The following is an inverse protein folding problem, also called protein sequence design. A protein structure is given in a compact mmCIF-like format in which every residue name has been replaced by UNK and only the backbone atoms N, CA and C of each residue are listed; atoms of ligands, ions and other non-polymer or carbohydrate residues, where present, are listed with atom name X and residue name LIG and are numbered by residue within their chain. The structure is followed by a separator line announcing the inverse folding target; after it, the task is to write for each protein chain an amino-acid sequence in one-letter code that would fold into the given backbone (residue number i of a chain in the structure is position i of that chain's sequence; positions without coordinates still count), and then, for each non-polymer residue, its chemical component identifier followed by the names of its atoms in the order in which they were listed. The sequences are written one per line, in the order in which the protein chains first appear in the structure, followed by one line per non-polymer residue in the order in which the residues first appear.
data_IF_930453560296
#
_entry.id   IF_930453560296
#
_cell.length_a   1.000
_cell.length_b   1.000
_cell.length_c   1.000
_cell.angle_alpha   90.00
_cell.angle_beta   90.00
_cell.angle_gamma   90.00
#
_symmetry.space_group_name_H-M   'P 1'
#
loop_
_entity.id
_entity.type
_entity.pdbx_description
1 polymer ?
#
# COMPACT_ATOMS: atom_id res chain seq x y z
N UNK A 1 11.50 2.51 -20.44
CA UNK A 1 10.37 3.71 -20.88
C UNK A 1 10.15 4.54 -19.57
N UNK A 2 11.24 5.50 -19.49
CA UNK A 2 11.04 6.49 -17.91
C UNK A 2 9.44 6.50 -17.81
N UNK A 3 8.68 6.52 -19.16
CA UNK A 3 6.88 7.16 -19.23
C UNK A 3 6.23 5.89 -18.70
N UNK A 4 6.24 4.56 -19.35
CA UNK A 4 5.84 3.07 -19.10
C UNK A 4 5.44 2.98 -17.30
N UNK A 5 4.36 2.83 -16.96
CA UNK A 5 2.96 2.27 -17.60
C UNK A 5 2.42 3.65 -17.91
N UNK A 6 2.60 5.08 -17.86
CA UNK A 6 1.55 5.92 -17.91
C UNK A 6 2.29 6.50 -18.96
N UNK A 7 1.08 6.87 -19.95
CA UNK A 7 1.06 7.46 -21.24
C UNK A 7 0.49 9.09 -21.28
N UNK A 8 1.05 9.76 -21.87
CA UNK A 8 0.55 11.02 -21.62
C UNK A 8 0.51 11.83 -23.65
N UNK A 9 -0.25 12.62 -23.64
CA UNK A 9 -0.48 13.11 -25.27
C UNK A 9 -1.16 14.58 -24.98
N UNK A 10 -1.10 15.30 -25.69
CA UNK A 10 -1.51 16.92 -25.25
C UNK A 10 -2.42 16.95 -27.12
N UNK A 11 -3.66 17.36 -26.81
CA UNK A 11 -4.77 17.95 -27.73
C UNK A 11 -4.86 19.15 -27.37
N UNK A 12 -4.45 20.02 -28.37
CA UNK A 12 -4.51 21.40 -28.05
C UNK A 12 -5.61 21.97 -29.07
N UNK A 13 -6.05 22.95 -28.25
CA UNK A 13 -7.74 23.82 -28.64
C UNK A 13 -9.33 22.91 -27.48
N UNK A 14 -8.65 22.40 -26.92
CA UNK A 14 -9.69 22.21 -25.91
C UNK A 14 -9.93 22.48 -24.86
N UNK A 15 -11.43 22.68 -24.45
CA UNK A 15 -11.90 23.47 -23.53
C UNK A 15 -12.64 22.35 -22.66
N UNK A 16 -12.63 22.49 -21.11
CA UNK A 16 -13.50 21.28 -20.47
C UNK A 16 -14.79 20.78 -20.52
N UNK A 17 -15.62 21.20 -21.70
CA UNK A 17 -16.96 20.91 -22.67
C UNK A 17 -16.07 19.96 -23.59
N UNK A 18 -14.86 19.41 -23.67
CA UNK A 18 -14.58 18.49 -24.46
C UNK A 18 -14.63 16.90 -23.77
N UNK A 19 -15.79 15.91 -24.53
CA UNK A 19 -15.39 14.99 -23.95
C UNK A 19 -14.50 14.07 -25.02
N UNK A 20 -14.22 13.07 -24.11
CA UNK A 20 -12.99 12.33 -25.00
C UNK A 20 -13.57 10.78 -24.76
N UNK A 21 -12.47 9.62 -24.98
CA UNK A 21 -12.52 8.41 -24.40
C UNK A 21 -11.33 7.64 -25.07
N UNK A 22 -10.13 6.59 -24.11
CA UNK A 22 -9.47 6.41 -24.52
C UNK A 22 -9.72 4.77 -25.41
N UNK A 23 -8.53 4.46 -26.38
CA UNK A 23 -8.51 3.49 -27.42
C UNK A 23 -7.39 2.49 -27.02
N UNK A 24 -7.60 1.43 -26.99
CA UNK A 24 -6.43 0.62 -27.02
C UNK A 24 -5.98 -0.50 -28.79
N UNK A 25 -5.09 0.22 -29.02
CA UNK A 25 -4.32 0.20 -30.17
C UNK A 25 -3.81 -1.12 -30.53
N UNK A 26 -3.50 -2.11 -31.58
CA UNK A 26 -2.38 -3.02 -31.90
C UNK A 26 -1.17 -2.53 -32.46
N UNK A 27 0.30 -2.87 -32.39
CA UNK A 27 1.48 -2.21 -32.90
C UNK A 27 1.32 -1.76 -34.22
N UNK A 28 -0.12 -1.99 -34.95
CA UNK A 28 -0.17 -1.43 -36.27
C UNK A 28 -0.78 -0.21 -36.16
N UNK A 29 -1.28 0.73 -34.80
CA UNK A 29 -2.15 1.51 -34.78
C UNK A 29 -3.30 1.51 -34.52
N UNK A 30 -4.04 0.45 -35.48
CA UNK A 30 -5.48 0.41 -35.38
C UNK A 30 -6.03 -0.24 -34.16
N UNK A 31 -7.55 0.17 -33.88
CA UNK A 31 -8.14 0.26 -32.64
C UNK A 31 -8.44 -1.12 -32.43
N UNK A 32 -8.29 -1.85 -31.49
CA UNK A 32 -8.52 -3.37 -31.00
C UNK A 32 -9.58 -2.79 -30.04
N UNK A 33 -9.78 -2.54 -28.79
CA UNK A 33 -10.76 -1.78 -27.53
C UNK A 33 -11.20 -0.37 -27.75
N UNK A 34 -12.06 -0.09 -27.29
CA UNK A 34 -13.02 0.87 -27.64
C UNK A 34 -13.57 1.12 -25.87
N UNK A 35 -13.94 2.50 -25.15
CA UNK A 35 -14.53 2.56 -24.14
C UNK A 35 -15.51 2.88 -24.40
N UNK A 36 -16.64 2.49 -23.36
CA UNK A 36 -18.36 2.06 -23.83
C UNK A 36 -18.71 3.45 -23.06
N UNK A 37 -18.07 4.40 -22.54
CA UNK A 37 -18.41 5.76 -21.81
C UNK A 37 -17.54 6.72 -22.37
N UNK A 38 -18.01 8.03 -22.20
CA UNK A 38 -17.03 9.49 -22.26
C UNK A 38 -16.65 9.68 -21.13
N UNK A 39 -15.51 10.42 -21.37
CA UNK A 39 -15.35 11.47 -19.71
C UNK A 39 -14.92 12.33 -20.64
N UNK A 40 -15.03 13.62 -19.39
CA UNK A 40 -14.79 14.96 -19.06
C UNK A 40 -13.42 15.29 -18.37
N UNK A 41 -13.26 16.47 -18.36
CA UNK A 41 -12.79 17.05 -17.09
C UNK A 41 -13.54 17.12 -16.13
N UNK A 42 -12.77 17.22 -15.31
CA UNK A 42 -13.48 17.23 -14.02
C UNK A 42 -14.48 19.23 -13.42
N UNK A 43 -13.15 19.50 -13.65
CA UNK A 43 -13.48 21.42 -13.42
C UNK A 43 -13.43 21.94 -14.82
N UNK A 44 -13.82 22.96 -14.59
CA UNK A 44 -14.15 23.81 -16.13
C UNK A 44 -12.55 24.64 -16.13
N UNK A 45 -11.78 24.56 -15.56
CA UNK A 45 -10.28 25.35 -15.32
C UNK A 45 -9.49 24.43 -15.44
N UNK A 46 -9.60 23.24 -15.63
CA UNK A 46 -8.62 21.58 -15.50
C UNK A 46 -7.99 21.93 -17.07
N UNK A 47 -6.49 21.69 -17.41
CA UNK A 47 -5.85 21.33 -18.16
C UNK A 47 -5.17 20.44 -18.84
N UNK A 48 -5.49 19.68 -17.80
CA UNK A 48 -4.89 17.69 -18.29
C UNK A 48 -6.18 17.22 -17.05
N UNK A 49 -5.71 15.87 -17.97
CA UNK A 49 -6.75 14.75 -16.99
C UNK A 49 -6.11 13.82 -15.74
N UNK A 50 -6.65 13.62 -15.20
CA UNK A 50 -6.14 12.51 -14.33
C UNK A 50 -4.99 11.31 -14.60
N UNK A 51 -4.41 10.93 -13.84
CA UNK A 51 -3.63 9.70 -14.23
C UNK A 51 -5.21 8.59 -14.42
N UNK A 52 -5.78 8.28 -15.13
CA UNK A 52 -6.37 7.33 -15.84
C UNK A 52 -6.54 6.42 -15.83
N UNK A 53 -7.45 5.38 -15.45
CA UNK A 53 -6.96 3.86 -15.61
C UNK A 53 -7.70 3.27 -17.76
N UNK A 54 -7.77 2.38 -18.61
CA UNK A 54 -8.31 2.47 -19.26
C UNK A 54 -9.34 1.59 -18.67
N UNK A 55 -10.47 1.30 -19.39
CA UNK A 55 -12.10 0.94 -19.07
C UNK A 55 -12.57 0.68 -17.75
N UNK A 56 -11.71 2.34 -16.36
CA UNK A 56 -11.97 2.69 -15.58
C UNK A 56 -12.65 4.15 -15.43
N UNK A 57 -14.30 4.17 -15.32
CA UNK A 57 -15.07 5.13 -15.96
C UNK A 57 -14.80 6.22 -14.57
N UNK A 58 -14.72 5.98 -12.89
CA UNK A 58 -14.32 6.87 -11.91
C UNK A 58 -12.90 6.60 -11.57
N UNK A 59 -11.89 7.75 -11.59
CA UNK A 59 -10.84 7.99 -11.06
C UNK A 59 -10.87 8.19 -10.03
N UNK A 60 -11.58 8.95 -9.19
CA UNK A 60 -11.69 10.04 -7.48
C UNK A 60 -13.04 8.93 -7.64
N UNK A 61 -13.68 8.72 -6.63
CA UNK A 61 -14.78 8.38 -5.85
C UNK A 61 -14.74 8.67 -4.26
N UNK A 62 -15.63 9.61 -3.91
CA UNK A 62 -15.92 10.40 -2.58
C UNK A 62 -16.34 9.23 -1.32
N UNK A 63 -15.59 8.14 -0.77
CA UNK A 63 -16.13 7.46 0.53
C UNK A 63 -16.21 8.22 1.70
N UNK A 64 -17.99 7.80 1.70
CA UNK A 64 -18.04 8.10 3.21
C UNK A 64 -17.43 7.42 4.23
N UNK A 65 -16.48 9.09 5.41
CA UNK A 65 -16.31 8.20 6.06
C UNK A 65 -16.80 7.73 7.66
N UNK A 66 -16.13 6.95 8.46
CA UNK A 66 -16.93 6.91 9.75
C UNK A 66 -16.83 8.15 10.81
N UNK A 67 -18.00 8.13 10.95
CA UNK A 67 -17.65 9.32 12.18
C UNK A 67 -16.92 9.25 12.79
N UNK A 68 -15.55 10.20 13.40
CA UNK A 68 -15.24 10.53 14.35
C UNK A 68 -15.87 10.34 16.04
N UNK A 69 -15.93 9.74 16.89
CA UNK A 69 -16.25 9.82 18.28
C UNK A 69 -15.48 10.45 19.11
N UNK A 70 -14.17 10.87 19.15
CA UNK A 70 -13.16 11.79 19.65
C UNK A 70 -12.32 12.52 18.93
N UNK A 71 -12.17 13.54 19.16
CA UNK A 71 -11.51 14.50 18.42
C UNK A 71 -9.70 13.66 18.22
N UNK A 72 -9.30 13.12 17.09
CA UNK A 72 -8.45 12.41 17.29
C UNK A 72 -7.74 13.67 16.42
N UNK A 73 -6.38 13.69 17.77
CA UNK A 73 -5.23 14.53 17.29
C UNK A 73 -4.19 14.03 17.11
N UNK A 74 -4.13 12.94 16.31
CA UNK A 74 -3.19 12.25 15.79
C UNK A 74 -3.02 12.67 14.15
N UNK A 75 -1.96 12.79 14.15
CA UNK A 75 -1.62 13.67 12.52
C UNK A 75 -1.42 12.96 11.38
N UNK A 76 -2.20 13.95 10.03
CA UNK A 76 -2.90 13.74 8.86
C UNK A 76 -2.44 12.05 8.21
N UNK A 77 -3.53 11.90 7.58
CA UNK A 77 -3.56 10.86 6.49
C UNK A 77 -2.39 11.47 5.78
N UNK A 78 -1.47 10.64 5.88
CA UNK A 78 -0.64 10.56 4.24
C UNK A 78 -1.31 10.24 3.22
N UNK A 79 -0.65 11.08 2.08
CA UNK A 79 -0.61 11.51 0.75
C UNK A 79 -0.96 9.48 0.12
N UNK A 80 0.04 8.61 0.59
CA UNK A 80 0.09 7.18 0.54
C UNK A 80 -1.16 6.39 1.13
N UNK A 81 -2.09 6.85 1.20
CA UNK A 81 -3.45 6.03 2.01
C UNK A 81 -5.14 6.69 1.68
N UNK A 82 -4.38 7.84 0.03
CA UNK A 82 -5.94 7.89 -0.05
C UNK A 82 -7.06 7.17 -0.38
N UNK A 83 -7.88 7.20 0.49
CA UNK A 83 -9.36 5.86 -0.03
C UNK A 83 -10.25 6.38 -0.95
N UNK A 84 -9.83 7.70 -1.60
CA UNK A 84 -11.14 8.08 -2.95
C UNK A 84 -10.49 7.55 -4.01
N UNK A 85 -9.39 7.21 -3.96
CA UNK A 85 -9.08 6.25 -5.55
C UNK A 85 -8.36 5.01 -4.76
N UNK A 86 -8.22 4.40 -5.78
CA UNK A 86 -7.37 2.67 -6.07
C UNK A 86 -5.95 3.41 -6.92
N UNK A 87 -5.40 3.24 -5.97
CA UNK A 87 -3.54 3.46 -6.50
C UNK A 87 -2.85 2.09 -7.56
N UNK A 88 -2.05 2.03 -8.25
CA UNK A 88 -1.89 1.56 -9.12
C UNK A 88 0.00 1.81 -8.75
N UNK A 89 0.38 0.06 -8.52
CA UNK A 89 1.58 -0.37 -8.13
C UNK A 89 2.41 -1.24 -9.03
N UNK A 90 2.92 -0.55 -9.76
CA UNK A 90 3.99 -1.03 -10.54
C UNK A 90 5.50 -1.71 -10.50
N UNK A 91 5.79 -3.15 -9.90
CA UNK A 91 6.98 -3.76 -9.63
C UNK A 91 7.59 -3.98 -11.19
N UNK A 92 8.92 -3.63 -11.16
CA UNK A 92 10.03 -3.99 -12.19
C UNK A 92 10.81 -4.45 -11.83
N UNK A 93 11.63 -6.16 -11.97
CA UNK A 93 13.03 -6.30 -11.52
C UNK A 93 12.92 -8.17 -12.25
N UNK A 94 14.29 -8.73 -11.90
CA UNK A 94 14.90 -9.83 -12.66
C UNK A 94 13.87 -10.32 -12.46
N UNK A 95 13.24 -11.22 -13.30
CA UNK A 95 11.79 -12.50 -13.77
C UNK A 95 12.31 -13.69 -13.22
N UNK A 96 13.91 -13.85 -13.23
CA UNK A 96 13.67 -15.24 -12.43
C UNK A 96 13.83 -15.61 -10.93
N UNK A 97 14.45 -13.82 -10.22
CA UNK A 97 14.35 -13.63 -8.83
C UNK A 97 13.21 -13.41 -8.81
N UNK A 98 12.04 -12.87 -9.54
CA UNK A 98 10.63 -13.21 -8.54
C UNK A 98 9.59 -14.35 -9.02
N UNK A 99 10.46 -14.83 -9.76
CA UNK A 99 9.50 -16.32 -10.27
C UNK A 99 9.86 -17.71 -8.64
N UNK A 100 11.44 -17.22 -8.42
CA UNK A 100 12.25 -18.09 -7.23
C UNK A 100 11.45 -17.52 -6.09
N UNK A 101 11.05 -16.45 -6.10
CA UNK A 101 10.29 -15.83 -4.73
C UNK A 101 9.08 -16.38 -4.26
N UNK A 102 8.21 -16.52 -5.65
CA UNK A 102 6.97 -16.76 -5.91
C UNK A 102 6.82 -17.94 -5.80
N UNK A 103 7.69 -19.02 -5.99
CA UNK A 103 7.34 -20.59 -5.95
C UNK A 103 8.23 -21.26 -4.84
N UNK A 104 9.01 -20.13 -4.05
CA UNK A 104 9.54 -20.23 -2.93
C UNK A 104 9.11 -19.55 -1.96
N UNK A 105 7.97 -19.04 -1.63
CA UNK A 105 7.53 -17.75 -0.70
C UNK A 105 8.36 -18.07 0.78
N UNK A 106 8.27 -19.10 1.57
CA UNK A 106 8.95 -19.47 2.98
C UNK A 106 10.87 -19.17 2.65
N UNK A 107 11.21 -19.15 1.90
CA UNK A 107 12.84 -18.92 1.99
C UNK A 107 12.77 -17.10 1.97
N UNK A 108 11.91 -16.47 1.82
CA UNK A 108 12.12 -14.77 2.54
C UNK A 108 12.99 -14.22 1.54
N UNK A 109 12.95 -14.69 0.43
CA UNK A 109 14.18 -14.27 -1.08
C UNK A 109 13.69 -12.82 -1.12
N UNK A 110 15.41 -12.48 -0.68
CA UNK A 110 14.86 -10.57 -1.26
C UNK A 110 15.17 -9.97 -2.52
N UNK A 111 14.39 -9.65 -3.48
CA UNK A 111 14.74 -9.60 -4.90
C UNK A 111 14.79 -7.85 -4.87
N UNK A 112 15.84 -7.29 -5.14
CA UNK A 112 16.20 -5.96 -6.26
C UNK A 112 14.79 -5.10 -7.10
N UNK A 113 14.45 -4.12 -6.78
CA UNK A 113 13.07 -4.05 -7.74
C UNK A 113 13.25 -2.40 -7.94
N UNK A 114 12.48 -1.80 -9.38
CA UNK A 114 12.33 -0.51 -9.35
C UNK A 114 10.41 -0.66 -8.95
N UNK A 115 10.25 0.66 -8.12
CA UNK A 115 8.64 0.64 -7.83
C UNK A 115 7.93 1.94 -8.75
N UNK A 116 7.04 1.78 -9.36
CA UNK A 116 6.17 2.88 -9.71
C UNK A 116 4.89 2.28 -8.91
N UNK A 117 4.63 4.38 -8.11
CA UNK A 117 3.42 4.22 -7.48
C UNK A 117 2.41 5.38 -7.98
N UNK A 118 1.12 4.92 -8.45
CA UNK A 118 0.64 6.24 -9.20
C UNK A 118 -0.94 6.02 -8.71
N UNK A 119 -1.01 7.09 -8.92
CA UNK A 119 -2.52 7.90 -7.95
C UNK A 119 -2.82 9.15 -9.33
N UNK A 120 -4.20 9.68 -8.91
CA UNK A 120 -4.96 10.31 -9.96
C UNK A 120 -4.06 11.48 -10.72
N UNK A 121 -3.46 12.34 -9.44
CA UNK A 121 -2.32 13.42 -9.57
C UNK A 121 -0.76 13.23 -9.32
N UNK A 122 -0.52 11.96 -9.03
CA UNK A 122 1.11 12.31 -8.63
C UNK A 122 1.47 10.76 -9.18
N UNK A 123 2.91 10.78 -10.36
CA UNK A 123 3.67 9.34 -10.17
C UNK A 123 4.47 9.78 -9.23
N UNK A 124 4.51 8.72 -8.17
CA UNK A 124 5.96 8.67 -7.25
C UNK A 124 6.57 7.26 -8.13
N UNK A 125 8.26 7.69 -8.15
CA UNK A 125 9.18 6.40 -8.34
C UNK A 125 10.29 6.33 -7.50
N UNK A 126 11.13 4.93 -7.53
CA UNK A 126 11.73 4.44 -6.63
C UNK A 126 12.87 3.25 -7.34
N UNK A 127 13.66 3.34 -7.60
CA UNK A 127 14.72 1.88 -7.43
C UNK A 127 15.07 1.53 -6.51
N UNK A 128 15.86 0.63 -6.38
CA UNK A 128 16.21 -0.52 -5.85
C UNK A 128 16.13 -0.67 -4.26
N UNK A 129 14.34 -0.91 -4.35
CA UNK A 129 13.87 -1.05 -3.67
C UNK A 129 13.98 -2.63 -3.12
N UNK A 130 14.09 -3.05 -1.90
CA UNK A 130 13.83 -4.48 -1.70
C UNK A 130 12.41 -4.95 -1.61
N UNK A 131 12.34 -6.42 -2.32
CA UNK A 131 10.66 -6.67 -2.40
C UNK A 131 10.86 -8.63 -2.07
N UNK A 132 10.02 -8.39 -1.15
CA UNK A 132 9.83 -10.50 -1.14
C UNK A 132 8.48 -10.22 -0.63
N UNK A 133 7.84 -11.94 -0.45
CA UNK A 133 7.04 -12.34 0.16
C UNK A 133 6.89 -11.93 2.06
N UNK A 134 5.65 -12.06 2.18
CA UNK A 134 5.19 -11.43 3.94
C UNK A 134 4.12 -12.11 4.39
N UNK A 135 4.20 -12.05 5.38
CA UNK A 135 3.37 -12.99 6.29
C UNK A 135 4.62 -14.36 6.72
N UNK A 136 3.69 -14.71 7.56
CA UNK A 136 3.46 -16.21 8.25
C UNK A 136 2.77 -17.69 7.78
N UNK A 137 1.49 -17.67 7.98
CA UNK A 137 0.77 -18.63 6.85
C UNK A 137 0.12 -17.57 5.75
N UNK A 138 0.14 -16.72 5.76
CA UNK A 138 0.07 -16.02 4.33
C UNK A 138 0.79 -16.97 3.34
N UNK A 139 1.95 -17.10 3.27
CA UNK A 139 2.76 -17.85 2.31
C UNK A 139 2.40 -19.04 1.57
N UNK A 140 1.42 -19.76 2.66
CA UNK A 140 0.67 -20.91 1.96
C UNK A 140 -0.60 -21.04 1.06
N UNK A 141 -1.00 -19.69 0.54
CA UNK A 141 -1.90 -19.25 -0.03
C UNK A 141 -1.10 -19.13 -1.65
N UNK A 142 -2.25 -19.39 -2.47
CA UNK A 142 -1.41 -19.13 -3.98
C UNK A 142 -1.21 -17.78 -4.11
N UNK A 143 -1.97 -16.66 -3.58
CA UNK A 143 -1.57 -15.37 -3.81
C UNK A 143 -0.79 -14.84 -2.18
N UNK A 144 0.57 -14.64 -2.77
CA UNK A 144 1.10 -14.20 -1.65
C UNK A 144 0.81 -12.49 -1.39
N UNK A 145 1.20 -12.24 0.39
CA UNK A 145 1.37 -11.30 0.29
C UNK A 145 3.02 -10.80 0.12
N UNK A 146 2.94 -9.46 -0.21
CA UNK A 146 4.43 -8.86 -0.03
C UNK A 146 4.79 -7.84 0.72
N UNK A 147 6.25 -7.36 1.28
CA UNK A 147 6.54 -6.33 1.80
C UNK A 147 7.81 -5.40 0.56
N UNK A 148 7.39 -3.98 0.68
CA UNK A 148 8.42 -3.25 0.03
C UNK A 148 8.79 -2.50 0.92
N UNK A 149 10.39 -2.57 1.40
CA UNK A 149 11.54 -1.78 2.26
C UNK A 149 12.15 -1.12 1.20
N UNK A 150 11.61 0.14 1.79
CA UNK A 150 12.34 1.18 1.19
C UNK A 150 14.09 1.72 1.54
N UNK A 151 14.85 2.02 0.77
CA UNK A 151 16.53 1.78 1.59
C UNK A 151 16.53 2.65 2.28
N UNK A 152 16.69 2.83 3.45
CA UNK A 152 17.32 3.78 4.18
C UNK A 152 18.60 4.50 4.44
N UNK A 153 19.40 3.46 3.89
CA UNK A 153 20.80 4.15 4.03
C UNK A 153 21.07 4.71 2.56
N UNK A 154 19.62 5.29 2.15
CA UNK A 154 19.87 5.82 0.51
C UNK A 154 18.88 6.81 1.15
N UNK A 155 18.44 7.02 1.85
CA UNK A 155 17.44 8.18 2.62
C UNK A 155 15.78 8.06 1.97
N UNK A 156 15.64 6.91 1.24
CA UNK A 156 14.89 6.90 0.70
C UNK A 156 12.94 6.24 1.33
N UNK A 157 12.48 7.35 1.53
CA UNK A 157 11.22 6.65 1.80
C UNK A 157 9.66 7.19 0.69
N UNK A 158 8.38 5.76 1.26
CA UNK A 158 7.84 5.91 0.49
C UNK A 158 6.79 6.95 1.66
N UNK A 159 6.62 7.92 1.51
CA UNK A 159 5.98 9.31 1.86
C UNK A 159 6.21 9.38 3.63
N UNK A 160 7.20 8.95 3.68
CA UNK A 160 7.90 9.10 5.42
C UNK A 160 8.03 7.82 6.10
N UNK A 161 7.69 6.60 5.30
CA UNK A 161 7.70 5.24 5.99
C UNK A 161 8.68 4.20 4.89
N UNK A 162 9.66 3.66 5.95
CA UNK A 162 10.58 2.69 5.60
C UNK A 162 9.79 1.26 4.47
N UNK A 163 8.75 1.18 4.95
CA UNK A 163 8.48 -0.15 4.87
C UNK A 163 6.66 -0.11 4.75
N UNK A 164 6.14 -0.38 3.42
CA UNK A 164 4.91 -1.08 3.54
C UNK A 164 4.71 -2.48 3.24
N UNK A 165 3.79 -2.94 3.92
CA UNK A 165 2.99 -4.06 3.28
C UNK A 165 2.08 -4.09 2.33
N UNK A 166 1.89 -5.52 1.33
CA UNK A 166 0.73 -5.31 0.82
C UNK A 166 -0.03 -6.96 0.85
N UNK A 167 -1.18 -6.53 1.27
CA UNK A 167 -1.75 -8.18 1.83
C UNK A 167 -2.70 -8.29 0.94
N UNK A 168 -2.51 -9.90 0.78
CA UNK A 168 -3.24 -10.17 -0.84
C UNK A 168 -4.85 -10.52 -0.03
N UNK A 169 -4.98 -10.53 0.95
CA UNK A 169 -6.15 -10.54 2.35
C UNK A 169 -6.99 -12.51 1.58
N UNK A 170 -6.31 -12.96 1.22
CA UNK A 170 -6.61 -14.51 0.64
C UNK A 170 -7.51 -15.41 1.32
N UNK A 171 -7.92 -15.33 2.50
CA UNK A 171 -8.96 -15.91 3.50
C UNK A 171 -9.96 -15.06 3.64
N UNK A 172 -10.05 -13.79 3.14
CA UNK A 172 -10.98 -12.88 3.53
C UNK A 172 -12.01 -12.63 2.32
N UNK A 173 -13.07 -12.85 2.11
CA UNK A 173 -13.88 -13.05 0.61
C UNK A 173 -14.55 -11.70 0.41
N UNK A 174 -14.32 -10.83 1.39
CA UNK A 174 -14.84 -9.64 0.93
C UNK A 174 -13.77 -8.71 0.65
N UNK A 175 -13.18 -8.36 0.95
CA UNK A 175 -11.61 -8.17 1.17
C UNK A 175 -11.77 -6.48 2.05
N UNK A 176 -12.86 -6.60 2.73
CA UNK A 176 -13.46 -5.56 4.26
C UNK A 176 -12.94 -5.36 5.45
N UNK A 177 -12.64 -6.72 5.93
CA UNK A 177 -12.69 -6.98 7.28
C UNK A 177 -11.23 -6.38 7.78
N UNK A 178 -10.44 -6.43 7.27
CA UNK A 178 -9.23 -5.56 8.16
C UNK A 178 -9.06 -4.29 7.42
N UNK A 179 -9.56 -3.49 6.42
CA UNK A 179 -9.83 -2.16 6.26
C UNK A 179 -10.58 -1.45 7.16
N UNK A 180 -11.96 -2.11 7.15
CA UNK A 180 -12.98 -1.64 7.99
C UNK A 180 -12.13 -1.52 9.35
N UNK A 181 -11.90 -2.28 9.91
CA UNK A 181 -11.34 -2.78 11.60
C UNK A 181 -10.29 -1.30 11.67
N UNK A 182 -9.55 -1.37 10.62
CA UNK A 182 -8.70 -0.12 10.14
C UNK A 182 -9.44 1.31 10.73
N UNK A 183 -10.59 1.12 9.94
CA UNK A 183 -11.04 2.74 10.18
C UNK A 183 -11.37 2.89 11.31
N UNK A 184 -12.45 1.76 11.79
CA UNK A 184 -13.34 1.68 12.80
C UNK A 184 -11.98 2.07 13.89
N UNK A 185 -11.07 1.87 14.25
CA UNK A 185 -9.60 2.48 15.26
C UNK A 185 -9.59 3.45 14.75
N UNK A 186 -9.07 3.92 13.58
CA UNK A 186 -8.87 5.42 13.27
C UNK A 186 -10.08 6.10 13.82
N UNK A 187 -11.74 6.17 13.71
CA UNK A 187 -12.57 6.62 14.31
C UNK A 187 -12.46 6.89 15.32
N UNK A 188 -12.47 6.30 15.74
CA UNK A 188 -12.27 6.27 17.37
C UNK A 188 -11.01 6.92 18.15
N UNK A 189 -10.19 7.33 17.19
CA UNK A 189 -9.05 8.18 17.51
C UNK A 189 -8.12 7.51 18.41
N UNK A 190 -8.25 6.13 18.12
CA UNK A 190 -6.85 5.12 18.40
C UNK A 190 -5.74 4.73 17.22
N UNK A 191 -4.21 5.67 17.93
CA UNK A 191 -3.65 5.48 16.84
C UNK A 191 -3.04 3.75 16.24
N UNK A 192 -3.46 3.77 15.26
CA UNK A 192 -3.10 2.32 14.18
C UNK A 192 -2.31 2.91 12.92
N UNK A 193 -2.81 1.58 12.46
CA UNK A 193 -2.36 1.49 11.17
C UNK A 193 -3.03 2.88 10.17
N UNK A 194 -2.62 2.95 8.96
CA UNK A 194 -3.58 3.20 7.88
C UNK A 194 -3.46 1.93 6.77
N UNK A 195 -4.58 1.79 6.08
CA UNK A 195 -4.79 1.19 4.86
C UNK A 195 -5.25 1.71 4.03
N UNK A 196 -5.12 1.40 2.43
CA UNK A 196 -5.95 1.05 1.34
C UNK A 196 -5.65 0.53 0.34
N UNK A 197 -7.01 0.25 -0.41
CA UNK A 197 -6.35 -0.38 -1.35
C UNK A 197 -5.65 -0.28 -2.88
N UNK A 198 -4.84 -1.09 -3.18
CA UNK A 198 -4.42 -0.62 -4.43
C UNK A 198 -3.92 -1.90 -5.49
N UNK A 199 -3.49 -1.51 -6.72
CA UNK A 199 -3.78 -2.62 -7.85
C UNK A 199 -2.19 -2.96 -8.10
N UNK A 200 -1.75 -4.05 -7.85
CA UNK A 200 -0.56 -4.46 -8.33
C UNK A 200 0.33 -5.22 -9.45
N UNK A 201 0.81 -4.59 -10.24
CA UNK A 201 1.33 -5.20 -11.41
C UNK A 201 3.12 -5.25 -10.65
N UNK A 202 3.62 -6.84 -11.67
CA UNK A 202 4.75 -6.53 -11.40
C UNK A 202 5.42 -7.54 -12.51
N UNK A 203 6.07 -7.20 -13.59
CA UNK A 203 6.57 -7.42 -14.60
C UNK A 203 5.28 -7.44 -16.03
N UNK A 204 4.91 -6.42 -15.36
CA UNK A 204 3.58 -6.37 -16.51
C UNK A 204 2.44 -7.32 -16.14
N UNK A 205 2.92 -8.34 -15.59
CA UNK A 205 1.20 -9.03 -15.22
C UNK A 205 0.79 -8.73 -13.70
N UNK A 206 -0.75 -8.70 -14.11
CA UNK A 206 -1.76 -8.00 -12.96
C UNK A 206 -1.66 -9.03 -11.68
N UNK A 207 -0.91 -8.75 -10.89
CA UNK A 207 -1.48 -9.24 -9.87
C UNK A 207 -2.87 -9.49 -8.95
N UNK A 208 -3.27 -8.65 -9.12
CA UNK A 208 -4.59 -8.20 -8.69
C UNK A 208 -4.80 -6.43 -7.59
N UNK A 209 -5.81 -7.32 -6.46
CA UNK A 209 -6.24 -6.47 -5.91
C UNK A 209 -5.29 -6.29 -4.20
N UNK A 210 -4.46 -5.51 -3.83
CA UNK A 210 -4.09 -5.74 -2.44
C UNK A 210 -4.56 -4.51 -1.72
N UNK A 211 -4.38 -4.79 -0.19
CA UNK A 211 -4.75 -4.11 0.76
C UNK A 211 -2.71 -3.29 1.06
N UNK A 212 -2.94 -2.38 0.87
CA UNK A 212 -1.91 -1.18 0.90
C UNK A 212 -1.63 -0.95 2.67
N UNK A 213 -0.67 -1.44 3.79
CA UNK A 213 -1.18 -1.04 4.88
C UNK A 213 0.39 -0.65 5.58
N UNK A 214 0.48 0.36 6.91
CA UNK A 214 1.80 0.32 7.62
C UNK A 214 2.04 -0.76 8.30
N UNK A 215 2.96 -0.43 7.92
CA UNK A 215 4.62 -1.57 8.46
C UNK A 215 3.96 -0.86 10.08
N UNK A 216 3.98 -1.64 11.47
CA UNK A 216 3.96 -0.96 12.82
C UNK A 216 5.71 -1.30 13.26
N UNK A 217 6.26 -0.67 13.16
CA UNK A 217 8.04 -0.58 13.70
C UNK A 217 8.29 1.18 14.15
N UNK A 218 9.44 1.06 14.93
CA UNK A 218 9.27 2.16 15.60
C UNK A 218 9.52 3.83 14.66
N UNK A 219 9.37 3.38 13.35
CA UNK A 219 9.12 4.22 12.12
C UNK A 219 7.87 4.73 12.37
N UNK A 220 6.45 3.89 12.59
CA UNK A 220 5.29 4.00 12.48
C UNK A 220 5.08 5.22 13.84
N UNK A 221 5.57 4.57 14.97
CA UNK A 221 5.24 5.18 15.73
C UNK A 221 5.99 6.63 15.88
N UNK A 222 7.22 7.35 15.52
CA UNK A 222 8.10 8.05 15.30
C UNK A 222 6.80 9.23 14.39
N UNK A 223 5.92 8.67 13.18
CA UNK A 223 5.11 9.07 12.64
C UNK A 223 3.64 9.50 12.61
N UNK A 224 3.24 8.34 13.57
CA UNK A 224 2.34 8.47 13.83
C UNK A 224 1.65 8.94 14.98
N UNK A 225 2.82 9.07 16.02
CA UNK A 225 2.56 9.32 17.02
C UNK A 225 2.67 10.65 17.47
N UNK A 226 4.16 10.94 16.68
CA UNK A 226 5.27 11.90 17.45
C UNK A 226 5.46 12.86 15.84
N UNK A 227 4.58 13.07 14.98
CA UNK A 227 4.37 13.52 13.87
C UNK A 227 6.08 13.84 13.21
N UNK A 228 6.63 12.67 13.06
CA UNK A 228 7.75 12.49 12.69
C UNK A 228 8.72 12.93 13.68
N UNK A 229 8.93 13.77 14.93
CA UNK A 229 10.26 14.30 15.07
C UNK A 229 11.09 13.87 15.35
N UNK A 230 12.20 13.99 14.95
CA UNK A 230 13.69 13.89 14.60
C UNK A 230 14.52 14.00 16.33
N UNK A 231 13.76 14.10 17.20
CA UNK A 231 14.45 14.09 18.20
C UNK A 231 13.74 12.83 19.54
N UNK A 232 12.74 12.26 19.02
CA UNK A 232 12.26 11.54 19.84
C UNK A 232 13.00 9.77 19.25
N UNK A 233 13.43 9.52 20.19
CA UNK A 233 13.75 7.48 20.37
C UNK A 233 12.75 7.22 20.58
N UNK A 234 12.03 6.37 20.10
CA UNK A 234 10.83 5.41 20.18
C UNK A 234 11.51 3.81 21.55
N UNK A 235 10.83 3.76 22.42
CA UNK A 235 10.82 3.15 23.24
C UNK A 235 11.09 1.40 22.78
N UNK A 236 10.93 0.41 23.73
CA UNK A 236 10.59 -1.26 22.56
C UNK A 236 9.71 -1.32 22.77
N UNK A 237 9.35 -2.24 21.60
CA UNK A 237 8.33 -2.76 20.91
C UNK A 237 8.01 -4.11 21.19
N UNK A 238 6.97 -4.34 22.13
CA UNK A 238 6.60 -6.05 22.65
C UNK A 238 5.89 -6.31 21.19
N UNK A 239 6.01 -7.45 20.37
CA UNK A 239 5.18 -8.23 19.90
C UNK A 239 4.48 -9.61 21.09
N UNK A 240 3.13 -9.78 20.86
CA UNK A 240 2.26 -10.50 21.61
C UNK A 240 2.27 -12.10 20.18
N UNK A 241 2.21 -12.93 20.68
CA UNK A 241 2.12 -14.19 20.10
C UNK A 241 1.38 -15.12 20.62
N UNK A 242 0.43 -15.84 19.65
CA UNK A 242 -0.83 -16.94 19.65
C UNK A 242 0.02 -18.16 19.74
N UNK A 243 1.01 -19.18 20.31
CA UNK A 243 1.30 -20.15 19.50
C UNK A 243 0.63 -21.25 19.76
N UNK A 244 -0.24 -21.40 21.33
CA UNK A 244 -0.91 -22.28 21.13
C UNK A 244 -2.58 -21.78 21.86
N UNK A 245 -3.86 -22.04 22.66
CA UNK A 245 -4.56 -21.53 23.16
C UNK A 245 -4.27 -21.55 24.36
N UNK A 246 -3.41 -22.51 24.72
CA UNK A 246 -2.80 -22.31 26.11
C UNK A 246 -1.63 -21.48 26.38
N UNK A 247 -0.95 -20.80 25.58
CA UNK A 247 0.15 -20.68 25.39
C UNK A 247 0.40 -19.47 24.31
N UNK A 248 -0.46 -17.96 25.12
CA UNK A 248 -0.90 -17.13 24.25
C UNK A 248 -0.92 -15.86 25.09
N UNK A 249 -0.66 -14.93 24.46
CA UNK A 249 -0.58 -13.42 24.96
C UNK A 249 -1.83 -13.02 25.59
N UNK A 250 -1.82 -12.80 26.56
CA UNK A 250 -3.18 -12.60 27.55
C UNK A 250 -2.99 -10.75 27.87
N UNK A 251 -2.54 -10.18 27.72
CA UNK A 251 -1.89 -8.71 28.45
C UNK A 251 -2.23 -8.57 29.84
N UNK A 252 -2.02 -9.60 30.55
CA UNK A 252 -1.82 -9.87 32.18
C UNK A 252 -0.75 -9.35 32.49
N UNK A 253 -0.86 -8.19 33.74
CA UNK A 253 0.48 -7.78 34.13
C UNK A 253 0.89 -8.98 35.02
N UNK A 254 1.90 -9.59 34.71
CA UNK A 254 2.46 -10.57 35.45
C UNK A 254 4.02 -10.16 36.46
N UNK A 255 4.55 -8.73 36.50
CA UNK A 255 5.71 -8.07 36.67
C UNK A 255 6.24 -7.50 35.89
N UNK A 256 7.37 -6.18 36.50
CA UNK A 256 8.24 -5.26 35.73
C UNK A 256 8.80 -5.72 34.76
N UNK A 257 9.56 -6.69 34.97
CA UNK A 257 10.83 -7.37 34.45
C UNK A 257 10.40 -8.44 32.79
N UNK A 258 10.85 -8.39 32.16
CA UNK A 258 10.69 -8.99 30.96
C UNK A 258 10.63 -10.35 31.04
N UNK A 259 11.68 -11.35 32.12
CA UNK A 259 11.67 -12.51 32.74
C UNK A 259 10.47 -12.93 33.18
N UNK A 260 9.15 -12.03 33.49
CA UNK A 260 7.76 -12.41 34.22
C UNK A 260 6.79 -13.02 33.22
N UNK A 261 7.41 -12.88 32.16
CA UNK A 261 6.30 -13.18 30.66
C UNK A 261 7.11 -14.10 29.83
N UNK A 262 6.70 -14.76 29.30
CA UNK A 262 7.21 -16.21 28.42
C UNK A 262 7.43 -15.12 27.19
N UNK A 263 8.90 -15.64 27.30
CA UNK A 263 10.00 -15.27 25.73
C UNK A 263 9.15 -15.90 24.24
N UNK A 264 9.01 -16.73 24.29
CA UNK A 264 7.86 -17.25 23.45
C UNK A 264 6.49 -16.65 22.34
N UNK A 265 6.51 -16.07 23.97
CA UNK A 265 4.83 -15.36 23.17
C UNK A 265 5.53 -13.70 24.06
N UNK A 266 5.99 -13.34 24.22
CA UNK A 266 6.45 -11.92 24.52
C UNK A 266 7.58 -11.55 24.13
N UNK A 267 7.87 -11.32 22.39
CA UNK A 267 9.08 -11.13 22.19
C UNK A 267 9.68 -9.59 21.83
N UNK A 268 10.69 -9.14 23.12
CA UNK A 268 11.01 -7.97 22.63
C UNK A 268 11.14 -7.75 21.52
N UNK A 269 10.82 -7.01 20.48
CA UNK A 269 11.56 -6.59 19.50
C UNK A 269 12.72 -5.34 19.49
N UNK A 270 13.48 -5.60 19.52
CA UNK A 270 15.00 -4.57 19.43
C UNK A 270 14.62 -3.81 17.70
N UNK A 271 13.77 -3.09 17.38
CA UNK A 271 13.57 -2.63 16.47
C UNK A 271 14.70 -1.45 16.03
#
# INVERSE_FOLDING_TARGET
DSTFPVWSGSVSGTTSSVQYSYVELDSAGSTVKAETFTRQLTQTTDTRTYNEFFERPTTIFNITRLPYTYLATYPSKTKAFNEDQIATIHITGPVDSINLMNSQPKNDTEVKVDVRFIIADMIYSQTNISFHTSGESSKDYAKQSFKLKFDSDYNQTFFSRPNIKLRAEATEPTHLREKLYIDMLNSVGVPTAQGCYVRLYVNNEGYGLYLMVDDIKKSFIKQTIYGGDGNITPGSLVQSDAITVDNQADLVYRGSNSTDYDPAVYVSQNL
#
